data_IF_139227492583
#
_entry.id   IF_139227492583
#
_cell.length_a   1.000
_cell.length_b   1.000
_cell.length_c   1.000
_cell.angle_alpha   90.00
_cell.angle_beta   90.00
_cell.angle_gamma   90.00
#
_symmetry.space_group_name_H-M   'P 1'
#
loop_
_entity.id
_entity.type
_entity.pdbx_description
1 polymer ?
#
# COMPACT_ATOMS: atom_id res chain seq x y z
N UNK A 1 -22.45 9.87 -24.62
CA UNK A 1 -23.85 9.14 -24.27
C UNK A 1 -23.69 8.21 -23.61
N UNK A 2 -24.02 7.73 -22.13
CA UNK A 2 -23.63 7.20 -20.90
C UNK A 2 -24.89 6.29 -21.24
N UNK A 3 -24.76 5.01 -20.89
CA UNK A 3 -25.83 3.89 -20.93
C UNK A 3 -25.85 4.19 -19.23
N UNK A 4 -26.72 4.62 -18.75
CA UNK A 4 -27.04 4.38 -17.28
C UNK A 4 -28.10 3.30 -17.11
N UNK A 5 -27.78 1.87 -17.29
CA UNK A 5 -28.23 0.26 -16.79
C UNK A 5 -29.46 0.64 -15.86
N UNK A 6 -30.34 1.04 -15.89
CA UNK A 6 -31.02 0.72 -15.21
C UNK A 6 -31.36 -0.51 -14.57
N UNK A 7 -30.43 -0.84 -13.58
CA UNK A 7 -30.96 -2.53 -13.16
C UNK A 7 -32.12 -2.66 -12.59
N UNK A 8 -32.95 -2.86 -12.86
CA UNK A 8 -34.36 -3.65 -11.94
C UNK A 8 -34.17 -4.85 -11.20
N UNK A 9 -32.86 -3.94 -9.95
CA UNK A 9 -32.67 -5.14 -8.62
C UNK A 9 -33.88 -4.64 -7.54
N UNK A 10 -34.47 -6.08 -8.13
CA UNK A 10 -35.49 -6.36 -7.04
C UNK A 10 -34.97 -5.95 -5.70
N UNK A 11 -35.01 -5.02 -4.66
CA UNK A 11 -34.50 -4.71 -4.07
C UNK A 11 -35.87 -5.41 -2.42
N UNK A 12 -35.52 -6.72 -2.55
CA UNK A 12 -36.37 -7.31 -1.69
C UNK A 12 -35.59 -7.55 -0.73
N UNK A 13 -36.31 -6.65 0.34
CA UNK A 13 -35.49 -6.99 2.19
C UNK A 13 -35.62 -8.29 2.23
N UNK A 14 -34.52 -8.57 2.71
CA UNK A 14 -34.28 -9.99 3.52
C UNK A 14 -34.83 -10.42 4.50
N UNK A 15 -35.53 -11.17 4.30
CA UNK A 15 -36.38 -11.72 5.59
C UNK A 15 -36.47 -11.21 6.94
N UNK A 16 -35.72 -10.82 7.51
CA UNK A 16 -35.05 -10.86 8.93
C UNK A 16 -35.46 -9.25 8.97
N UNK A 17 -35.09 -8.64 7.55
CA UNK A 17 -35.67 -7.22 8.03
C UNK A 17 -37.38 -6.94 7.79
N UNK A 18 -37.68 -7.66 6.96
CA UNK A 18 -39.54 -7.69 6.31
C UNK A 18 -39.81 -7.88 7.98
N UNK A 19 -39.64 -8.95 8.37
CA UNK A 19 -39.94 -9.52 9.68
C UNK A 19 -39.73 -8.39 11.07
N UNK A 20 -38.78 -7.68 11.15
CA UNK A 20 -38.22 -6.42 12.48
C UNK A 20 -39.25 -5.01 11.61
N UNK A 21 -39.03 -4.95 10.48
CA UNK A 21 -40.21 -3.74 10.42
C UNK A 21 -41.62 -4.50 10.76
N UNK A 22 -42.24 -5.66 10.35
CA UNK A 22 -43.89 -6.08 10.69
C UNK A 22 -43.95 -5.48 12.27
N UNK A 23 -43.01 -6.36 12.94
CA UNK A 23 -42.67 -6.15 14.74
C UNK A 23 -42.89 -4.60 14.80
N UNK A 24 -42.07 -3.75 14.38
CA UNK A 24 -42.29 -2.16 14.60
C UNK A 24 -43.67 -1.77 14.10
N UNK A 25 -44.11 -2.13 13.26
CA UNK A 25 -45.68 -1.97 12.71
C UNK A 25 -46.02 -2.02 13.66
N UNK A 26 -46.05 -3.60 14.28
CA UNK A 26 -47.33 -3.90 14.97
C UNK A 26 -47.73 -3.43 16.01
N UNK A 27 -46.09 -2.78 16.68
CA UNK A 27 -46.10 -2.46 18.01
C UNK A 27 -46.28 -0.47 18.23
N UNK A 28 -46.48 -0.23 17.01
CA UNK A 28 -46.03 1.61 16.47
C UNK A 28 -45.38 2.01 17.03
N UNK A 29 -43.77 1.20 17.11
CA UNK A 29 -42.81 1.67 17.38
C UNK A 29 -41.49 1.56 16.32
N UNK A 30 -41.47 2.71 15.46
CA UNK A 30 -39.95 2.68 15.14
C UNK A 30 -38.62 2.45 15.69
N UNK A 31 -38.77 2.76 16.68
CA UNK A 31 -37.13 2.65 17.24
C UNK A 31 -36.81 1.37 17.56
N UNK A 32 -38.05 0.25 17.88
CA UNK A 32 -37.65 -1.58 17.61
C UNK A 32 -36.63 -1.66 15.71
N UNK A 33 -37.29 -1.18 14.83
CA UNK A 33 -36.42 -1.32 13.93
C UNK A 33 -35.45 -0.72 13.48
N UNK A 34 -35.18 0.54 14.29
CA UNK A 34 -34.55 1.53 14.28
C UNK A 34 -33.09 0.57 15.04
N UNK A 35 -33.48 0.24 16.16
CA UNK A 35 -32.46 -0.45 16.68
C UNK A 35 -31.77 -1.87 16.51
N UNK A 36 -32.65 -2.57 15.49
CA UNK A 36 -32.36 -3.64 14.68
C UNK A 36 -31.61 -3.50 13.59
N UNK A 37 -32.14 -2.06 13.15
CA UNK A 37 -30.98 -1.34 11.89
C UNK A 37 -29.66 -1.00 12.44
N UNK A 38 -29.73 -0.26 13.43
CA UNK A 38 -28.44 0.38 13.93
C UNK A 38 -27.62 -0.96 14.73
N UNK A 39 -27.95 -1.81 15.23
CA UNK A 39 -27.18 -2.90 15.70
C UNK A 39 -27.04 -3.64 14.46
N UNK A 40 -27.45 -3.66 12.91
CA UNK A 40 -26.66 -3.90 11.82
C UNK A 40 -26.18 -3.37 11.11
N UNK A 41 -26.67 -1.47 11.08
CA UNK A 41 -25.56 -0.78 10.01
C UNK A 41 -24.60 -0.33 11.14
N UNK A 42 -24.81 -0.62 12.38
CA UNK A 42 -23.97 0.38 13.23
C UNK A 42 -23.09 -0.27 14.31
N UNK A 43 -23.06 -1.98 13.87
CA UNK A 43 -21.78 -2.52 14.83
C UNK A 43 -20.56 -3.33 13.68
N UNK A 44 -21.61 -3.34 12.42
CA UNK A 44 -20.40 -3.73 11.09
C UNK A 44 -19.88 -2.21 10.68
N UNK A 45 -19.26 -2.32 10.84
CA UNK A 45 -18.26 -0.82 10.03
C UNK A 45 -18.01 -1.51 8.40
N UNK A 46 -18.59 -0.88 7.39
CA UNK A 46 -18.37 -1.86 6.18
C UNK A 46 -17.14 -2.19 5.82
N UNK A 47 -17.19 -2.53 5.05
CA UNK A 47 -15.65 -3.41 4.73
C UNK A 47 -14.84 -2.52 4.30
N UNK A 48 -13.56 -2.39 4.94
CA UNK A 48 -12.70 -1.06 4.39
C UNK A 48 -12.43 -1.34 2.70
N UNK A 49 -12.25 -2.82 2.59
CA UNK A 49 -11.68 -3.03 1.03
C UNK A 49 -10.37 -2.54 0.99
N UNK A 50 -9.91 -1.76 -0.40
CA UNK A 50 -8.21 -1.79 0.03
C UNK A 50 -7.78 -0.28 1.15
N UNK A 51 -8.94 -0.23 1.71
CA UNK A 51 -8.40 1.59 2.00
C UNK A 51 -7.92 0.57 3.95
N UNK A 52 -6.89 1.40 4.17
CA UNK A 52 -5.98 0.94 5.71
C UNK A 52 -6.65 1.46 6.17
N UNK A 53 -7.15 0.65 7.44
CA UNK A 53 -8.15 1.38 8.75
C UNK A 53 -7.73 0.48 10.14
N UNK A 54 -7.30 1.39 11.00
CA UNK A 54 -6.98 0.97 12.26
C UNK A 54 -8.15 0.06 12.99
N UNK A 55 -8.06 -0.28 13.88
CA UNK A 55 -8.77 -1.25 15.05
C UNK A 55 -10.05 -2.01 14.71
N UNK A 56 -9.57 -2.93 13.86
CA UNK A 56 -10.53 -3.67 12.85
C UNK A 56 -10.02 -4.98 13.66
N UNK A 57 -10.79 -6.40 13.39
CA UNK A 57 -10.53 -7.18 13.64
C UNK A 57 -10.43 -8.04 12.32
N UNK A 58 -9.47 -8.61 11.97
CA UNK A 58 -9.10 -9.49 11.50
C UNK A 58 -9.23 -10.76 11.06
N UNK A 59 -9.78 -11.22 9.82
CA UNK A 59 -9.23 -12.99 9.95
C UNK A 59 -8.43 -13.09 8.65
N UNK A 60 -7.33 -14.51 8.82
CA UNK A 60 -6.71 -15.38 7.56
C UNK A 60 -6.54 -16.37 7.12
N UNK A 61 -6.60 -17.72 6.42
CA UNK A 61 -6.71 -18.65 6.26
C UNK A 61 -5.15 -19.34 7.10
N UNK A 62 -5.69 -20.27 7.25
CA UNK A 62 -4.63 -21.15 7.99
C UNK A 62 -3.73 -21.08 7.19
N UNK A 63 -3.15 -21.23 5.98
CA UNK A 63 -2.36 -21.70 4.80
C UNK A 63 -1.56 -20.62 4.41
N UNK A 64 -1.62 -19.47 4.94
CA UNK A 64 -0.74 -18.01 5.15
C UNK A 64 -0.47 -17.81 6.36
N UNK A 65 0.50 -17.02 6.12
CA UNK A 65 1.18 -16.38 7.14
C UNK A 65 0.10 -15.13 8.12
N UNK A 66 0.13 -15.13 9.40
CA UNK A 66 -0.65 -14.12 9.83
C UNK A 66 -0.36 -12.68 9.57
N UNK A 67 -1.86 -12.11 8.72
CA UNK A 67 -1.54 -10.59 8.01
C UNK A 67 -1.40 -10.65 6.53
N UNK A 68 -0.94 -11.52 5.89
CA UNK A 68 -0.58 -12.16 4.46
C UNK A 68 -1.79 -11.84 3.82
N UNK A 69 -2.49 -12.03 4.28
CA UNK A 69 -3.60 -12.39 3.04
C UNK A 69 -5.07 -12.56 4.54
N UNK A 70 -5.88 -11.58 4.17
CA UNK A 70 -6.59 -10.65 5.13
C UNK A 70 -7.68 -10.26 5.06
N UNK A 71 -9.11 -11.05 5.85
CA UNK A 71 -10.36 -10.65 5.67
C UNK A 71 -11.09 -9.94 6.95
N UNK A 72 -11.62 -8.23 7.06
CA UNK A 72 -12.32 -8.01 7.77
C UNK A 72 -13.34 -8.74 8.14
N UNK A 73 -13.90 -8.43 9.77
CA UNK A 73 -14.82 -8.77 10.05
C UNK A 73 -16.18 -9.25 9.36
N UNK A 74 -16.65 -8.28 8.63
CA UNK A 74 -17.96 -8.29 8.10
C UNK A 74 -17.79 -8.82 7.01
N UNK A 75 -16.68 -9.37 6.33
CA UNK A 75 -16.19 -10.12 5.07
C UNK A 75 -16.49 -11.66 5.48
N UNK A 76 -15.79 -11.45 6.74
CA UNK A 76 -15.85 -12.75 7.35
C UNK A 76 -17.41 -13.18 8.05
N UNK A 77 -18.39 -12.52 8.35
CA UNK A 77 -19.40 -12.89 9.18
C UNK A 77 -20.04 -13.02 7.77
N UNK A 78 -20.41 -12.24 6.90
CA UNK A 78 -21.37 -12.57 5.52
C UNK A 78 -20.92 -12.97 4.36
N UNK A 79 -19.54 -13.61 4.70
CA UNK A 79 -19.35 -14.78 3.15
C UNK A 79 -18.73 -16.14 4.06
N UNK A 80 -18.06 -16.02 5.03
CA UNK A 80 -16.93 -16.98 5.50
C UNK A 80 -17.85 -18.01 6.74
N UNK A 81 -18.20 -17.40 7.61
CA UNK A 81 -18.17 -17.45 9.33
C UNK A 81 -19.24 -18.90 8.62
N UNK A 82 -20.65 -19.20 7.81
CA UNK A 82 -21.97 -20.05 8.14
C UNK A 82 -20.97 -21.02 6.88
N UNK A 83 -19.97 -21.09 6.38
CA UNK A 83 -19.55 -22.25 5.14
C UNK A 83 -19.01 -23.22 5.88
N UNK A 84 -18.99 -24.47 5.33
CA UNK A 84 -17.95 -25.60 5.53
C UNK A 84 -16.90 -25.46 5.76
N UNK A 85 -16.16 -24.30 5.03
CA UNK A 85 -14.52 -24.41 4.60
C UNK A 85 -14.47 -22.69 5.92
N UNK A 86 -14.79 -22.61 6.61
CA UNK A 86 -14.56 -21.97 7.86
C UNK A 86 -13.72 -22.43 8.55
N UNK A 87 -13.88 -23.50 8.91
CA UNK A 87 -12.59 -24.06 9.90
C UNK A 87 -11.27 -24.20 9.58
N UNK A 88 -11.08 -23.34 8.27
CA UNK A 88 -9.39 -22.98 7.38
C UNK A 88 -8.98 -21.78 7.98
N UNK A 89 -10.32 -20.82 8.67
CA UNK A 89 -9.76 -19.36 9.09
C UNK A 89 -9.56 -19.59 10.29
N UNK A 90 -8.48 -18.51 10.84
CA UNK A 90 -7.95 -18.06 12.02
C UNK A 90 -8.20 -16.78 12.00
N UNK A 91 -8.84 -16.13 13.38
CA UNK A 91 -8.93 -15.00 13.75
C UNK A 91 -7.15 -13.94 14.43
N UNK A 92 -7.14 -13.21 13.89
CA UNK A 92 -5.55 -12.81 14.11
C UNK A 92 -5.64 -11.68 14.83
N UNK A 93 -6.87 -11.47 15.30
CA UNK A 93 -7.40 -10.14 16.64
C UNK A 93 -7.24 -8.60 15.70
N UNK A 94 -7.35 -7.70 16.89
CA UNK A 94 -7.58 -6.36 16.37
C UNK A 94 -6.39 -5.73 16.01
N UNK A 95 -6.23 -5.83 14.62
CA UNK A 95 -5.07 -4.61 14.02
C UNK A 95 -5.38 -3.61 13.16
N UNK A 96 -4.31 -3.14 12.57
CA UNK A 96 -4.22 -2.12 11.35
C UNK A 96 -4.02 -2.99 9.70
N UNK A 97 -4.70 -2.78 9.01
CA UNK A 97 -4.93 -3.26 7.69
C UNK A 97 -5.98 -3.07 7.25
N UNK A 98 -6.37 -3.64 6.08
CA UNK A 98 -6.95 -3.39 4.52
C UNK A 98 -7.88 -4.97 5.27
N UNK A 99 -9.00 -4.83 3.95
CA UNK A 99 -9.40 -6.28 3.52
C UNK A 99 -9.14 -6.83 2.18
N UNK A 100 -8.26 -7.89 1.84
CA UNK A 100 -7.87 -8.38 1.04
C UNK A 100 -9.30 -9.38 -0.29
N UNK A 101 -10.26 -9.48 0.34
CA UNK A 101 -11.68 -9.51 0.02
C UNK A 101 -12.53 -9.16 -1.07
N UNK A 102 -11.77 -8.94 -2.09
CA UNK A 102 -11.97 -7.97 -3.49
C UNK A 102 -13.02 -9.54 -4.01
N UNK A 103 -14.17 -8.29 -4.73
CA UNK A 103 -15.28 -9.36 -5.62
C UNK A 103 -14.74 -10.64 -6.65
N UNK A 104 -13.71 -10.40 -7.14
CA UNK A 104 -12.60 -11.31 -7.68
C UNK A 104 -13.02 -12.59 -6.66
N UNK A 105 -11.51 -12.32 -5.71
CA UNK A 105 -11.43 -13.13 -4.26
C UNK A 105 -12.65 -13.96 -3.94
N UNK A 106 -13.93 -12.81 -3.52
CA UNK A 106 -15.17 -13.70 -3.83
C UNK A 106 -15.29 -15.21 -4.25
N UNK A 107 -15.48 -14.79 -5.75
CA UNK A 107 -16.32 -15.26 -6.51
C UNK A 107 -15.22 -16.66 -6.22
N UNK A 108 -13.88 -16.53 -6.25
CA UNK A 108 -13.20 -17.84 -6.24
C UNK A 108 -13.48 -18.66 -4.77
N UNK A 109 -13.69 -18.24 -3.63
CA UNK A 109 -14.05 -18.33 -2.55
C UNK A 109 -15.60 -19.39 -2.63
N UNK A 110 -16.64 -18.78 -2.94
CA UNK A 110 -18.14 -19.40 -3.41
C UNK A 110 -17.93 -20.41 -4.29
N UNK A 111 -16.67 -20.71 -5.19
CA UNK A 111 -16.43 -21.64 -6.20
C UNK A 111 -15.66 -22.72 -4.74
N UNK A 112 -15.14 -22.87 -3.98
CA UNK A 112 -14.40 -23.21 -3.07
C UNK A 112 -15.63 -24.05 -2.54
N UNK A 113 -15.97 -23.04 -1.67
CA UNK A 113 -17.56 -23.68 -0.83
C UNK A 113 -18.45 -24.67 -1.66
N UNK A 114 -18.69 -24.15 -3.25
CA UNK A 114 -19.56 -25.10 -3.88
C UNK A 114 -19.38 -26.32 -4.27
N UNK A 115 -17.58 -26.68 -4.19
CA UNK A 115 -17.62 -27.83 -4.28
C UNK A 115 -16.78 -28.54 -3.14
N UNK A 116 -16.67 -27.63 -1.69
CA UNK A 116 -16.29 -28.12 -0.44
C UNK A 116 -14.56 -28.37 -0.71
N UNK A 117 -13.96 -27.75 -1.26
CA UNK A 117 -12.38 -28.10 -1.56
C UNK A 117 -11.61 -26.78 -1.07
N UNK A 118 -11.51 -26.78 -0.51
CA UNK A 118 -10.46 -25.49 0.36
C UNK A 118 -9.05 -25.48 -1.08
N UNK A 119 -8.60 -26.39 -1.73
CA UNK A 119 -7.40 -26.01 -2.54
C UNK A 119 -7.74 -25.37 -3.52
N UNK A 120 -9.01 -25.37 -3.92
CA UNK A 120 -9.27 -24.28 -5.08
C UNK A 120 -9.03 -22.66 -4.93
N UNK A 121 -9.36 -22.85 -3.76
CA UNK A 121 -9.38 -21.17 -2.93
C UNK A 121 -7.37 -20.91 -2.67
N UNK A 122 -7.25 -21.76 -2.17
CA UNK A 122 -5.20 -22.00 -2.16
C UNK A 122 -5.11 -21.67 -3.53
N UNK A 123 -4.89 -22.52 -4.52
CA UNK A 123 -4.70 -22.61 -5.75
C UNK A 123 -4.79 -21.01 -6.36
N UNK A 124 -5.69 -20.66 -6.05
CA UNK A 124 -5.65 -18.97 -6.46
C UNK A 124 -5.31 -17.76 -5.54
N UNK A 125 -4.96 -18.06 -4.05
CA UNK A 125 -4.72 -17.16 -3.59
C UNK A 125 -2.95 -17.28 -3.55
N UNK A 126 -2.05 -18.66 -3.44
CA UNK A 126 -0.46 -18.99 -3.13
C UNK A 126 -0.22 -17.83 -4.44
N UNK A 127 -0.37 -18.08 -5.66
CA UNK A 127 0.63 -18.03 -6.32
C UNK A 127 0.75 -16.36 -7.05
N UNK A 128 -0.54 -15.64 -6.10
CA UNK A 128 -0.52 -14.26 -5.74
C UNK A 128 0.65 -13.19 -4.71
N UNK A 129 0.19 -14.63 -3.50
CA UNK A 129 0.85 -13.84 -2.61
C UNK A 129 2.41 -14.20 -2.44
N UNK A 130 2.96 -15.36 -3.94
CA UNK A 130 4.47 -15.45 -4.06
C UNK A 130 4.52 -14.17 -5.05
N UNK A 131 4.15 -14.03 -5.58
CA UNK A 131 4.39 -12.63 -6.19
C UNK A 131 4.58 -11.30 -5.94
N UNK A 132 3.57 -11.15 -4.68
CA UNK A 132 3.50 -9.96 -3.81
C UNK A 132 4.97 -9.79 -2.84
N UNK A 133 5.12 -11.32 -2.15
CA UNK A 133 6.22 -11.52 -1.80
C UNK A 133 7.28 -10.75 -2.69
N UNK A 134 7.90 -11.12 -3.55
CA UNK A 134 8.77 -10.85 -4.72
C UNK A 134 8.57 -9.66 -4.93
N UNK A 135 7.49 -8.86 -4.96
CA UNK A 135 7.30 -7.46 -5.48
C UNK A 135 8.03 -7.20 -4.04
N UNK A 136 7.66 -7.24 -2.90
CA UNK A 136 7.72 -6.74 -1.33
C UNK A 136 9.60 -7.08 -1.27
N UNK A 137 10.27 -8.00 -1.80
CA UNK A 137 11.67 -8.06 -1.59
C UNK A 137 12.57 -7.07 -2.36
N UNK A 138 11.78 -6.55 -3.81
CA UNK A 138 12.43 -6.30 -4.65
C UNK A 138 12.35 -4.80 -4.02
N UNK A 139 11.22 -4.11 -3.22
CA UNK A 139 11.37 -2.63 -2.95
C UNK A 139 11.80 -2.79 -1.72
N UNK A 140 11.91 -3.86 -0.96
CA UNK A 140 12.90 -3.43 0.39
C UNK A 140 14.40 -3.64 -0.13
N UNK A 141 14.98 -4.16 -1.17
CA UNK A 141 16.11 -4.20 -1.96
C UNK A 141 16.32 -2.85 -2.29
N UNK A 142 15.47 -2.29 -3.24
CA UNK A 142 15.26 -0.64 -3.96
C UNK A 142 15.31 0.19 -2.61
N UNK A 143 14.59 -0.13 -1.75
CA UNK A 143 15.50 1.24 -0.58
C UNK A 143 16.54 0.80 0.18
N UNK A 144 17.06 -0.16 0.10
CA UNK A 144 18.20 -0.39 0.88
C UNK A 144 19.75 0.42 -0.16
N UNK A 145 19.39 0.67 -1.28
CA UNK A 145 19.98 1.07 -2.33
C UNK A 145 19.64 2.25 -2.65
N UNK A 146 18.84 3.20 -2.24
CA UNK A 146 18.21 4.47 -2.28
C UNK A 146 18.60 5.26 -0.81
N UNK A 147 19.10 4.40 0.45
CA UNK A 147 19.52 4.76 1.72
C UNK A 147 21.27 4.96 1.72
N UNK A 148 21.31 4.07 0.69
CA UNK A 148 22.50 3.98 0.71
C UNK A 148 23.13 4.90 -0.34
N UNK A 149 22.45 5.66 -1.51
CA UNK A 149 23.05 6.60 -2.25
C UNK A 149 22.48 7.98 -1.44
N UNK A 150 21.34 7.83 -0.93
CA UNK A 150 21.01 9.21 -0.16
C UNK A 150 21.90 9.66 0.89
N UNK A 151 22.82 8.80 1.64
CA UNK A 151 23.93 9.05 2.22
C UNK A 151 25.38 9.22 1.46
N UNK A 152 25.63 8.91 0.53
CA UNK A 152 26.80 9.16 -0.13
C UNK A 152 26.21 10.93 -0.74
N UNK A 153 25.23 10.78 -1.47
CA UNK A 153 25.10 12.15 -1.29
C UNK A 153 25.31 13.08 -0.32
N UNK A 154 24.59 13.17 0.87
CA UNK A 154 24.56 13.84 1.80
C UNK A 154 26.57 13.68 2.32
N UNK A 155 27.06 13.06 2.20
CA UNK A 155 29.03 12.94 2.34
C UNK A 155 29.31 14.00 1.29
N UNK A 156 28.88 13.79 -0.35
CA UNK A 156 29.23 14.71 -1.05
C UNK A 156 29.11 16.38 -0.66
N UNK A 157 28.01 16.27 0.02
CA UNK A 157 27.24 17.73 -0.10
C UNK A 157 28.18 18.38 1.04
N UNK A 158 28.79 17.59 1.85
CA UNK A 158 29.90 17.84 3.39
C UNK A 158 30.91 18.44 2.32
N UNK A 159 31.88 17.54 1.07
CA UNK A 159 32.84 17.22 1.44
C UNK A 159 32.80 18.60 -0.10
N UNK A 160 31.78 18.71 -0.60
CA UNK A 160 31.75 20.58 -1.11
C UNK A 160 32.00 21.68 -0.43
N UNK A 161 31.20 21.70 0.73
CA UNK A 161 31.37 23.02 1.45
C UNK A 161 32.70 22.99 1.76
N UNK A 162 33.73 21.67 2.08
CA UNK A 162 34.78 22.30 2.66
C UNK A 162 35.41 22.53 1.96
N UNK A 163 35.78 22.49 0.06
CA UNK A 163 35.96 22.34 -1.01
C UNK A 163 35.95 24.25 -1.22
N UNK A 164 34.73 24.50 -1.26
CA UNK A 164 33.86 26.17 -0.96
C UNK A 164 34.86 26.77 -0.39
N UNK A 165 34.78 25.95 1.48
CA UNK A 165 35.75 27.18 1.88
C UNK A 165 37.09 27.41 1.57
N UNK A 166 37.71 26.00 1.48
CA UNK A 166 39.11 26.33 1.08
C UNK A 166 39.33 26.99 -0.27
N UNK A 167 38.71 26.77 -1.34
CA UNK A 167 38.40 27.88 -2.43
C UNK A 167 38.56 29.36 -2.04
N UNK A 168 37.29 29.85 -1.52
CA UNK A 168 37.59 31.41 -0.73
C UNK A 168 39.15 31.78 -0.33
N UNK A 169 39.28 31.10 0.41
CA UNK A 169 41.24 30.86 1.29
C UNK A 169 41.59 31.27 -0.01
N UNK A 170 41.67 30.47 -0.85
CA UNK A 170 42.81 30.20 -2.09
C UNK A 170 42.68 31.71 -3.08
N UNK A 171 41.50 32.18 -2.96
CA UNK A 171 41.25 33.47 -3.39
C UNK A 171 41.67 34.85 -2.87
N UNK A 172 42.01 34.37 -1.50
CA UNK A 172 42.50 36.05 -0.65
C UNK A 172 44.10 35.82 -0.99
N UNK A 173 44.77 34.43 -1.35
CA UNK A 173 46.40 34.22 -1.30
C UNK A 173 46.91 34.39 -2.46
N UNK A 174 46.59 34.12 -3.97
CA UNK A 174 47.41 33.95 -4.82
C UNK A 174 46.86 35.04 -5.64
N UNK A 175 47.63 36.08 -6.12
CA UNK A 175 47.94 36.53 -7.15
C UNK A 175 47.66 36.43 -9.11
N UNK A 176 47.59 35.01 -8.86
CA UNK A 176 48.60 34.58 -10.14
C UNK A 176 47.15 33.36 -11.20
N UNK A 177 46.82 33.84 -11.97
CA UNK A 177 46.11 32.61 -13.03
C UNK A 177 47.18 31.74 -13.29
N UNK A 178 46.78 30.12 -13.08
CA UNK A 178 47.82 29.49 -13.12
C UNK A 178 46.74 28.23 -13.85
N UNK A 179 45.21 28.65 -13.65
CA UNK A 179 44.42 27.45 -13.77
C UNK A 179 43.32 28.14 -14.09
N UNK A 180 42.79 27.68 -15.52
CA UNK A 180 41.57 27.88 -15.83
C UNK A 180 40.81 26.49 -16.35
N UNK A 181 39.28 26.29 -15.28
CA UNK A 181 38.52 25.16 -15.38
C UNK A 181 37.58 26.14 -16.15
N UNK A 182 36.50 25.44 -17.25
CA UNK A 182 34.88 26.20 -17.38
C UNK A 182 34.27 24.70 -17.35
N UNK A 183 33.25 24.20 -17.07
CA UNK A 183 32.19 23.53 -16.78
C UNK A 183 30.52 24.48 -16.52
N UNK A 184 29.83 23.72 -17.26
CA UNK A 184 28.33 24.29 -17.04
C UNK A 184 28.38 25.76 -17.45
N UNK A 185 29.36 26.36 -18.09
CA UNK A 185 29.57 27.98 -18.88
C UNK A 185 30.14 28.81 -17.41
N UNK A 186 30.26 28.35 -16.38
CA UNK A 186 31.16 28.55 -14.84
C UNK A 186 32.51 28.94 -15.36
N UNK A 187 33.43 29.96 -14.95
CA UNK A 187 34.86 30.10 -14.59
C UNK A 187 35.53 29.60 -13.55
N UNK A 188 36.47 28.98 -13.37
CA UNK A 188 36.77 28.41 -12.28
C UNK A 188 38.63 28.42 -11.95
N UNK A 189 38.39 29.48 -11.30
CA UNK A 189 40.32 29.78 -11.13
C UNK A 189 41.08 29.33 -10.12
N UNK A 190 40.58 28.46 -9.53
CA UNK A 190 41.52 27.69 -8.31
C UNK A 190 41.39 26.00 -8.16
N UNK A 191 42.00 25.51 -8.14
CA UNK A 191 41.90 24.08 -7.73
C UNK A 191 40.70 23.71 -7.11
N UNK A 192 40.43 23.91 -5.58
CA UNK A 192 39.59 23.97 -4.58
C UNK A 192 38.19 24.13 -5.01
N UNK A 193 38.11 25.40 -6.15
CA UNK A 193 36.75 25.35 -7.01
C UNK A 193 36.52 24.37 -8.11
N UNK A 194 37.61 23.97 -8.87
CA UNK A 194 37.23 22.69 -9.93
C UNK A 194 37.11 21.71 -9.10
N UNK A 195 37.20 21.31 -7.74
CA UNK A 195 37.11 19.83 -7.40
C UNK A 195 35.62 20.34 -6.57
N UNK A 196 34.98 21.52 -6.52
CA UNK A 196 33.60 21.31 -5.66
C UNK A 196 32.79 21.68 -6.91
N UNK A 197 33.16 21.93 -8.09
CA UNK A 197 32.44 21.97 -9.20
C UNK A 197 32.32 20.43 -9.70
N UNK A 198 33.23 19.18 -9.81
CA UNK A 198 33.21 18.12 -10.07
C UNK A 198 32.64 17.36 -8.80
N UNK A 199 32.41 17.76 -7.30
CA UNK A 199 31.25 17.09 -6.71
C UNK A 199 30.21 17.08 -6.85
N UNK A 200 30.07 18.83 -7.33
CA UNK A 200 28.59 18.93 -7.64
C UNK A 200 27.66 17.80 -8.77
N UNK A 201 28.65 17.71 -9.58
CA UNK A 201 28.26 16.73 -10.69
C UNK A 201 27.50 15.96 -10.20
N UNK A 202 28.82 14.81 -9.05
CA UNK A 202 28.06 13.71 -8.74
C UNK A 202 27.07 13.73 -7.42
N UNK A 203 26.86 14.95 -6.84
CA UNK A 203 25.18 15.30 -6.13
C UNK A 203 24.38 15.28 -7.39
N UNK A 204 24.50 15.74 -8.62
CA UNK A 204 23.21 15.90 -9.33
C UNK A 204 23.11 14.41 -10.15
N UNK A 205 24.03 13.91 -9.96
CA UNK A 205 23.87 12.48 -10.63
C UNK A 205 23.42 11.24 -9.24
N UNK A 206 23.58 11.76 -8.14
CA UNK A 206 22.99 10.62 -7.06
C UNK A 206 21.41 11.48 -7.00
N UNK A 207 21.12 12.75 -7.09
CA UNK A 207 20.17 13.25 -6.63
C UNK A 207 19.17 12.31 -8.12
N UNK A 208 19.54 12.34 -9.08
CA UNK A 208 18.74 11.83 -10.29
C UNK A 208 18.57 10.27 -9.58
N UNK A 209 19.74 9.80 -9.37
CA UNK A 209 19.24 8.20 -8.80
C UNK A 209 18.06 8.10 -7.91
N UNK A 210 18.43 9.12 -6.86
CA UNK A 210 17.34 9.01 -5.79
C UNK A 210 15.83 9.13 -6.34
N UNK A 211 15.84 10.09 -7.38
CA UNK A 211 14.64 10.08 -7.47
C UNK A 211 14.15 9.29 -8.58
N UNK A 212 14.66 8.03 -9.56
CA UNK A 212 14.64 6.99 -9.98
C UNK A 212 14.21 5.86 -8.90
N UNK A 213 14.92 5.91 -7.72
CA UNK A 213 14.42 4.54 -6.43
C UNK A 213 13.22 5.18 -6.53
N UNK A 214 12.69 6.32 -6.12
CA UNK A 214 11.53 6.82 -5.48
C UNK A 214 10.55 6.28 -6.72
N UNK A 215 10.39 6.69 -8.00
CA UNK A 215 9.94 6.26 -8.89
C UNK A 215 9.41 4.55 -9.08
N UNK A 216 9.87 4.04 -9.03
CA UNK A 216 10.24 2.52 -9.37
C UNK A 216 9.68 2.19 -7.95
N UNK A 217 9.92 2.30 -6.53
CA UNK A 217 9.21 1.63 -5.65
C UNK A 217 7.71 2.29 -5.43
N UNK A 218 7.68 3.45 -6.16
CA UNK A 218 5.85 3.49 -6.01
C UNK A 218 5.50 2.93 -6.79
N UNK A 219 6.05 2.63 -8.55
CA UNK A 219 5.44 1.58 -9.28
C UNK A 219 5.42 -0.11 -8.76
N UNK A 220 5.77 -0.37 -7.77
CA UNK A 220 5.79 -1.83 -7.00
C UNK A 220 5.15 -1.91 -6.08
N UNK A 221 4.75 -0.62 -5.20
CA UNK A 221 3.94 -0.36 -4.60
C UNK A 221 2.05 -0.26 -5.56
N UNK A 222 2.07 -0.21 -6.66
CA UNK A 222 0.69 0.30 -7.36
C UNK A 222 0.14 -1.20 -7.95
N UNK A 223 1.53 -1.79 -8.65
CA UNK A 223 1.18 -3.76 -8.68
C UNK A 223 1.26 -4.41 -7.40
N UNK A 224 1.66 -4.06 -6.64
CA UNK A 224 1.31 -5.03 -5.08
C UNK A 224 -0.53 -4.77 -4.87
N UNK A 225 -0.75 -3.33 -5.08
CA UNK A 225 -2.12 -3.11 -4.86
C UNK A 225 -3.48 -3.39 -6.19
N UNK A 226 -2.40 -3.69 -7.53
CA UNK A 226 -3.20 -4.52 -8.11
C UNK A 226 -3.88 -5.83 -7.84
N UNK A 227 -2.62 -6.11 -7.76
CA UNK A 227 -2.71 -7.50 -7.96
C UNK A 227 -4.21 -8.45 -6.85
N UNK A 228 -4.92 -7.95 -6.72
CA UNK A 228 -6.20 -8.14 -6.12
C UNK A 228 -7.44 -8.25 -6.29
N UNK A 229 -7.40 -6.78 -7.30
CA UNK A 229 -8.56 -6.10 -8.37
C UNK A 229 -8.03 -6.48 -9.61
#
# INVERSE_FOLDING_TARGET
MRNDGIHNGNCDFSSDVKQQWLIAVSKNDINIFRGYVEQKLGINKPCPGSNYVEGITLYSPNFTEPGEFTFCEECYNQFIRNTPLSVYMQNIGIQSGNCDFSSNVKQQWLIAVSRNDINIFRGYVEPKLGHIRELQDSKTRLHAIFSQELQRKQNLMHTQLIYMGAANIDSLSYGGDKYSYFFNGSHYNSSSSVEAARIQIQIDESSRKCNNYIAEMGLLELQIANLWY
#
